data_IF_314720335115
#
_entry.id   IF_314720335115
#
_cell.length_a   1.000
_cell.length_b   1.000
_cell.length_c   1.000
_cell.angle_alpha   90.00
_cell.angle_beta   90.00
_cell.angle_gamma   90.00
#
_symmetry.space_group_name_H-M   'P 1'
#
loop_
_entity.id
_entity.type
_entity.pdbx_description
1 polymer ?
#
# COMPACT_ATOMS: atom_id res chain seq x y z
N UNK A 1 18.32 50.03 -2.71
CA UNK A 1 17.53 49.28 -2.05
C UNK A 1 16.81 48.84 -3.09
N UNK A 2 16.92 47.25 -3.22
CA UNK A 2 16.64 46.45 -4.50
C UNK A 2 15.32 46.12 -4.37
N UNK A 3 14.32 46.88 -5.24
CA UNK A 3 12.41 46.56 -5.00
C UNK A 3 12.43 44.66 -5.33
N UNK A 4 11.97 44.15 -4.73
CA UNK A 4 11.54 42.54 -5.31
C UNK A 4 10.28 43.27 -6.07
N UNK A 5 10.34 42.54 -7.29
CA UNK A 5 9.24 43.17 -8.44
C UNK A 5 8.20 41.87 -8.37
N UNK A 6 8.21 40.63 -7.35
CA UNK A 6 7.13 39.98 -7.35
C UNK A 6 7.70 38.39 -6.67
N UNK A 7 7.10 38.80 -5.29
CA UNK A 7 7.17 37.40 -4.46
C UNK A 7 6.11 35.99 -4.85
N UNK A 8 6.42 35.15 -5.12
CA UNK A 8 6.09 34.23 -5.04
C UNK A 8 6.72 33.08 -4.12
N UNK A 9 5.21 32.96 -2.92
CA UNK A 9 5.68 31.88 -2.16
C UNK A 9 5.43 30.57 -2.64
N UNK A 10 6.50 29.41 -2.90
CA UNK A 10 6.45 28.32 -2.98
C UNK A 10 7.31 27.16 -2.05
N UNK A 11 6.36 27.02 -1.26
CA UNK A 11 6.37 26.20 -0.12
C UNK A 11 6.98 24.73 -0.43
N UNK A 12 8.40 24.60 -0.33
CA UNK A 12 8.99 23.61 -0.56
C UNK A 12 9.00 22.64 0.98
N UNK A 13 8.20 21.38 1.12
CA UNK A 13 9.01 21.05 2.71
C UNK A 13 10.36 20.07 2.18
N UNK A 14 11.34 20.85 2.80
CA UNK A 14 12.84 20.53 2.63
C UNK A 14 13.01 18.72 3.41
N UNK A 15 12.46 18.47 4.16
CA UNK A 15 12.45 16.98 4.88
C UNK A 15 11.79 16.23 3.69
N UNK A 16 10.81 17.01 2.74
CA UNK A 16 10.70 15.64 1.33
C UNK A 16 10.69 16.32 0.65
N UNK A 17 11.71 15.82 -0.39
CA UNK A 17 12.43 17.07 -1.50
C UNK A 17 11.49 16.56 -2.56
N UNK A 18 10.03 16.66 -2.48
CA UNK A 18 8.47 15.91 -3.33
C UNK A 18 7.48 16.55 -2.63
N UNK A 19 6.13 16.69 -3.34
CA UNK A 19 5.17 17.05 -2.68
C UNK A 19 5.28 15.12 -1.88
N UNK A 20 4.49 15.01 -0.20
CA UNK A 20 4.42 14.55 0.56
C UNK A 20 4.63 13.01 -0.05
N UNK A 21 5.71 12.55 -0.65
CA UNK A 21 5.83 11.15 -0.59
C UNK A 21 6.42 10.21 -0.01
N UNK A 22 6.03 10.53 1.27
CA UNK A 22 6.75 9.47 2.57
C UNK A 22 6.98 9.74 3.86
N UNK A 23 5.77 9.49 4.58
CA UNK A 23 6.48 9.32 6.64
C UNK A 23 6.11 8.53 6.71
N UNK A 24 6.41 6.78 6.29
CA UNK A 24 6.11 5.94 7.19
C UNK A 24 5.00 5.15 7.21
N UNK A 25 4.29 5.10 6.15
CA UNK A 25 2.89 5.17 6.11
C UNK A 25 2.43 4.55 4.98
N UNK A 26 3.22 3.59 4.02
CA UNK A 26 2.86 2.63 3.25
C UNK A 26 3.20 1.31 3.50
N UNK A 27 3.62 1.07 4.44
CA UNK A 27 3.96 -0.28 5.11
C UNK A 27 2.91 -0.55 6.23
N UNK A 28 2.20 -1.47 6.00
CA UNK A 28 1.16 -1.67 7.44
C UNK A 28 2.13 -2.29 8.15
N UNK A 29 1.88 -2.26 9.76
CA UNK A 29 2.29 -3.03 10.84
C UNK A 29 1.94 -4.49 10.94
N UNK A 30 3.20 -5.04 11.07
CA UNK A 30 3.13 -6.35 11.12
C UNK A 30 1.74 -7.27 12.04
N UNK A 31 1.24 -7.53 10.96
CA UNK A 31 -0.17 -8.35 11.82
C UNK A 31 0.28 -10.19 12.64
N UNK A 32 0.03 -10.39 13.77
CA UNK A 32 0.20 -11.59 14.35
C UNK A 32 -0.33 -12.57 13.26
N UNK A 33 0.05 -13.76 12.70
CA UNK A 33 -0.75 -14.61 12.63
C UNK A 33 -1.25 -15.57 13.47
N UNK A 34 -2.85 -15.64 13.85
CA UNK A 34 -3.37 -16.55 14.75
C UNK A 34 -4.10 -17.84 14.22
N UNK A 35 -3.85 -18.41 12.91
CA UNK A 35 -4.30 -19.28 12.31
C UNK A 35 -5.76 -19.17 11.97
N UNK A 36 -6.52 -18.01 12.16
CA UNK A 36 -7.29 -17.68 11.27
C UNK A 36 -7.47 -17.00 10.10
N UNK A 37 -8.36 -16.58 9.33
CA UNK A 37 -8.25 -15.65 8.30
C UNK A 37 -8.65 -14.59 9.06
N UNK A 38 -7.77 -13.41 8.60
CA UNK A 38 -8.00 -12.22 9.01
C UNK A 38 -8.63 -10.92 8.01
N UNK A 39 -9.37 -9.91 8.91
CA UNK A 39 -9.66 -8.87 7.85
C UNK A 39 -8.98 -7.69 8.24
N UNK A 40 -8.11 -6.65 7.46
CA UNK A 40 -7.19 -5.71 8.30
C UNK A 40 -8.39 -4.88 7.65
N UNK A 41 -8.68 -3.65 8.09
CA UNK A 41 -9.19 -2.57 7.79
C UNK A 41 -8.69 -0.84 7.93
N UNK A 42 -7.46 -1.07 8.50
CA UNK A 42 -7.71 -0.13 9.16
C UNK A 42 -5.49 0.17 9.08
N UNK A 43 -5.00 1.21 9.19
CA UNK A 43 -3.63 1.04 9.32
C UNK A 43 -3.37 1.29 7.50
N UNK A 44 -4.13 1.81 6.61
CA UNK A 44 -3.67 1.71 5.02
C UNK A 44 -3.83 3.72 4.72
N UNK A 45 -2.82 3.52 3.75
CA UNK A 45 -2.48 5.00 3.17
C UNK A 45 -3.66 4.92 1.69
N UNK A 46 -4.07 5.74 0.96
CA UNK A 46 -4.63 4.97 -0.25
C UNK A 46 -3.77 5.69 -1.65
N UNK A 47 -3.60 4.97 -2.74
CA UNK A 47 -2.80 4.94 -3.38
C UNK A 47 -3.17 6.70 -3.82
N UNK A 48 -2.24 7.13 -4.59
CA UNK A 48 -3.32 8.70 -5.29
C UNK A 48 -3.11 8.30 -6.39
N UNK A 49 -3.39 7.15 -6.72
CA UNK A 49 -4.67 6.85 -8.01
C UNK A 49 -5.15 4.98 -8.41
N UNK A 50 -6.07 5.04 -8.37
CA UNK A 50 -6.34 3.38 -8.68
C UNK A 50 -5.17 2.69 -9.52
N UNK A 51 -5.05 1.42 -9.28
CA UNK A 51 -3.42 0.62 -9.56
C UNK A 51 -4.13 -0.69 -9.34
N UNK A 52 -3.66 -1.62 -10.45
CA UNK A 52 -3.07 -3.26 -9.91
C UNK A 52 -2.29 -3.95 -9.09
N UNK A 53 -3.23 -4.41 -8.17
CA UNK A 53 -1.92 -5.02 -6.93
C UNK A 53 -1.09 -6.29 -7.30
N UNK A 54 -0.10 -6.46 -6.64
CA UNK A 54 0.64 -7.62 -6.77
C UNK A 54 1.02 -7.70 -4.91
N UNK A 55 0.85 -9.32 -5.07
CA UNK A 55 0.96 -9.92 -3.27
C UNK A 55 2.25 -10.78 -3.77
N UNK A 56 3.13 -10.98 -3.08
CA UNK A 56 5.01 -11.53 -2.73
C UNK A 56 4.33 -12.24 -1.06
N UNK A 57 4.41 -13.63 -1.58
CA UNK A 57 4.39 -14.51 -0.13
C UNK A 57 6.30 -14.50 0.19
N UNK A 58 6.34 -14.51 1.45
CA UNK A 58 7.89 -14.75 1.63
C UNK A 58 7.95 -15.73 3.40
N UNK A 59 8.98 -15.68 3.59
CA UNK A 59 9.31 -16.27 5.06
C UNK A 59 10.02 -18.07 4.86
N UNK A 60 9.86 -18.65 5.92
CA UNK A 60 10.55 -20.09 5.75
C UNK A 60 9.56 -20.46 4.87
N UNK A 61 9.71 -21.50 3.50
CA UNK A 61 9.27 -21.35 2.42
C UNK A 61 8.29 -23.11 3.17
N UNK A 62 8.37 -23.84 4.21
CA UNK A 62 7.36 -24.65 4.32
C UNK A 62 6.77 -23.86 5.49
N UNK A 63 6.84 -22.86 5.71
CA UNK A 63 5.53 -22.26 6.26
C UNK A 63 4.21 -21.35 5.75
N UNK A 64 4.79 -21.61 4.40
CA UNK A 64 3.91 -20.79 3.39
C UNK A 64 2.83 -21.39 2.98
N UNK A 65 1.55 -21.32 3.41
CA UNK A 65 0.02 -21.93 3.04
C UNK A 65 -0.51 -21.18 1.93
N UNK A 66 -1.47 -22.20 1.15
CA UNK A 66 -2.36 -21.69 0.15
C UNK A 66 -3.52 -20.77 0.31
N UNK A 67 -3.51 -18.92 0.49
CA UNK A 67 -4.32 -18.26 1.29
C UNK A 67 -4.41 -18.13 -0.12
N UNK A 68 -5.91 -17.14 0.04
CA UNK A 68 -6.04 -16.02 -1.26
C UNK A 68 -6.20 -15.11 -0.35
N UNK A 69 -6.07 -13.59 -1.19
CA UNK A 69 -5.88 -12.37 -0.84
C UNK A 69 -6.74 -11.86 -1.61
N UNK A 70 -7.95 -11.39 -0.88
CA UNK A 70 -8.98 -10.57 -1.21
C UNK A 70 -8.96 -8.71 -0.88
N UNK A 71 -8.46 -7.88 -1.90
CA UNK A 71 -8.38 -6.44 -1.18
C UNK A 71 -9.98 -6.04 -2.04
N UNK A 72 -10.09 -5.04 -1.48
CA UNK A 72 -11.63 -3.92 -0.89
C UNK A 72 -11.56 -2.77 -0.74
N UNK A 73 -11.05 -1.80 -1.62
CA UNK A 73 -11.31 -0.67 -1.79
C UNK A 73 -12.82 0.18 -2.51
N UNK A 74 -12.37 1.82 -2.62
CA UNK A 74 -13.29 3.00 -3.57
C UNK A 74 -12.24 3.86 -4.32
N UNK A 75 -13.07 4.24 -5.23
CA UNK A 75 -12.50 5.03 -6.52
C UNK A 75 -12.14 6.31 -5.74
N UNK A 76 -12.48 7.44 -6.35
CA UNK A 76 -12.31 8.76 -6.46
C UNK A 76 -13.88 9.79 -6.50
N UNK A 77 -14.71 8.66 -6.75
CA UNK A 77 -16.17 8.68 -6.92
C UNK A 77 -16.98 7.76 -5.87
N UNK A 78 -16.34 7.18 -5.04
CA UNK A 78 -16.95 6.63 -3.86
C UNK A 78 -17.24 5.41 -4.26
N UNK A 79 -16.98 4.66 -5.58
CA UNK A 79 -17.18 3.43 -6.52
C UNK A 79 -16.76 2.57 -5.91
N UNK A 80 -17.12 0.98 -5.69
CA UNK A 80 -16.67 -0.17 -4.88
C UNK A 80 -15.43 -0.73 -6.12
N UNK A 81 -14.37 -0.69 -5.42
CA UNK A 81 -13.35 -1.55 -6.39
C UNK A 81 -12.95 -2.92 -4.80
N UNK A 82 -13.06 -4.16 -5.94
CA UNK A 82 -12.51 -5.43 -5.69
C UNK A 82 -11.64 -5.79 -6.21
N UNK A 83 -10.12 -6.53 -5.87
CA UNK A 83 -9.90 -7.64 -6.38
C UNK A 83 -8.95 -8.69 -5.70
N UNK A 84 -9.06 -9.82 -5.84
CA UNK A 84 -9.35 -10.83 -5.82
C UNK A 84 -8.13 -11.77 -6.40
N UNK A 85 -6.89 -11.57 -5.74
CA UNK A 85 -5.58 -12.18 -6.24
C UNK A 85 -6.05 -14.17 -6.55
N UNK A 86 -5.14 -14.66 -7.31
CA UNK A 86 -4.41 -16.06 -7.38
C UNK A 86 -4.19 -16.71 -6.30
N UNK A 87 -5.11 -17.84 -5.54
CA UNK A 87 -4.24 -18.10 -4.62
C UNK A 87 -2.91 -18.70 -4.48
N UNK A 88 -1.79 -18.40 -3.29
CA UNK A 88 -0.47 -18.33 -3.45
C UNK A 88 -0.31 -20.35 -3.14
N UNK A 89 1.13 -20.77 -3.89
CA UNK A 89 1.35 -22.03 -3.97
C UNK A 89 1.70 -22.74 -2.35
N UNK A 90 0.99 -23.83 -1.71
CA UNK A 90 1.57 -24.09 -0.67
C UNK A 90 2.85 -24.58 -0.94
N UNK A 91 3.68 -24.06 0.42
CA UNK A 91 5.72 -24.37 0.71
C UNK A 91 6.27 -23.27 -0.67
N UNK A 92 6.21 -22.71 -1.20
CA UNK A 92 6.48 -21.31 -2.58
C UNK A 92 6.54 -20.07 -2.07
N UNK A 93 7.56 -19.49 -2.39
CA UNK A 93 7.48 -17.79 -1.91
C UNK A 93 7.09 -17.84 -3.68
N UNK A 94 6.01 -16.74 -3.79
CA UNK A 94 5.47 -16.75 -5.64
C UNK A 94 5.04 -15.40 -5.27
N UNK A 95 5.33 -14.18 -6.30
CA UNK A 95 4.50 -13.52 -6.36
C UNK A 95 3.47 -13.48 -7.48
N UNK A 96 1.84 -12.47 -6.70
CA UNK A 96 0.68 -12.93 -7.60
C UNK A 96 0.55 -11.35 -8.05
N UNK A 97 -0.41 -11.40 -9.39
CA UNK A 97 -0.94 -10.21 -9.50
C UNK A 97 -2.21 -10.68 -10.31
#
# INVERSE_FOLDING_TARGET
MTKITGSESRIFDLDLGSPDLGLVADAHAAVTDDGTEQTITTGFTDPPTPRVLTATSGGTTTDIKAIQVTVNGTDEFDAVLQEVLPVFTVNTATTVT
#
